data_IF_794103043123
#
_entry.id   IF_794103043123
#
_cell.length_a   1.000
_cell.length_b   1.000
_cell.length_c   1.000
_cell.angle_alpha   90.00
_cell.angle_beta   90.00
_cell.angle_gamma   90.00
#
_symmetry.space_group_name_H-M   'P 1'
#
loop_
_entity.id
_entity.type
_entity.pdbx_description
1 polymer ?
#
# COMPACT_ATOMS: atom_id res chain seq x y z
N UNK A 1 -58.51 43.41 12.17
CA UNK A 1 -56.80 44.15 11.34
C UNK A 1 -56.02 42.56 11.96
N UNK A 2 -55.63 42.55 10.93
CA UNK A 2 -54.50 40.84 10.57
C UNK A 2 -53.44 41.07 11.53
N UNK A 3 -52.89 39.83 12.35
CA UNK A 3 -52.10 39.43 12.75
C UNK A 3 -51.67 37.81 11.80
N UNK A 4 -50.77 38.22 10.89
CA UNK A 4 -49.96 36.61 9.96
C UNK A 4 -49.05 36.28 10.68
N UNK A 5 -48.36 35.44 11.56
CA UNK A 5 -47.38 34.70 12.42
C UNK A 5 -46.88 34.35 10.70
N UNK A 6 -45.62 34.26 10.95
CA UNK A 6 -44.94 34.11 9.86
C UNK A 6 -43.80 33.01 10.26
N UNK A 7 -43.97 31.65 9.61
CA UNK A 7 -42.79 30.61 9.69
C UNK A 7 -41.89 30.60 9.24
N UNK A 8 -40.80 30.52 10.35
CA UNK A 8 -39.41 31.05 9.64
C UNK A 8 -38.81 29.57 9.62
N UNK A 9 -38.81 28.63 8.39
CA UNK A 9 -37.91 27.69 8.14
C UNK A 9 -36.56 27.29 7.78
N UNK A 10 -35.84 27.09 9.05
CA UNK A 10 -33.90 27.15 8.65
C UNK A 10 -34.17 26.13 7.81
N UNK A 11 -33.80 25.88 6.67
CA UNK A 11 -33.08 25.63 6.12
C UNK A 11 -31.83 24.55 6.09
N UNK A 12 -31.47 24.02 7.24
CA UNK A 12 -30.09 23.23 7.31
C UNK A 12 -29.61 23.02 5.74
N UNK A 13 -29.02 23.76 5.18
CA UNK A 13 -27.57 22.94 4.60
C UNK A 13 -26.61 22.41 4.81
N UNK A 14 -27.45 21.00 4.75
CA UNK A 14 -26.14 20.03 4.82
C UNK A 14 -25.03 19.80 4.00
N UNK A 15 -23.95 20.71 4.09
CA UNK A 15 -22.71 20.44 3.78
C UNK A 15 -21.77 19.22 3.85
N UNK A 16 -22.03 18.44 2.56
CA UNK A 16 -21.82 17.30 2.35
C UNK A 16 -20.07 17.95 2.11
N UNK A 17 -19.34 17.58 3.29
CA UNK A 17 -17.88 17.78 3.02
C UNK A 17 -17.33 15.89 2.45
N UNK A 18 -17.19 16.09 1.05
CA UNK A 18 -16.54 14.86 0.59
C UNK A 18 -15.02 15.20 0.83
N UNK A 19 -15.09 14.38 2.23
CA UNK A 19 -13.45 13.94 2.48
C UNK A 19 -12.48 13.06 1.35
N UNK A 20 -12.11 13.72 0.00
CA UNK A 20 -11.33 12.55 -1.07
C UNK A 20 -10.11 13.74 -0.70
N UNK A 21 -9.28 13.41 0.17
CA UNK A 21 -8.15 13.83 0.64
C UNK A 21 -6.83 12.74 0.12
N UNK A 22 -7.08 11.98 -0.87
CA UNK A 22 -5.66 11.73 -1.56
C UNK A 22 -4.83 13.05 -1.50
N UNK A 23 -4.78 13.79 -0.81
CA UNK A 23 -4.23 15.46 -1.06
C UNK A 23 -2.55 15.84 -1.48
N UNK A 24 -2.86 15.25 -2.72
CA UNK A 24 -1.60 15.51 -3.94
C UNK A 24 -2.31 16.58 -5.16
N UNK A 25 -1.98 17.10 -5.49
CA UNK A 25 -2.14 17.88 -6.70
C UNK A 25 -1.29 16.90 -7.39
N UNK A 26 -2.08 16.90 -9.07
CA UNK A 26 -1.31 16.73 -10.47
C UNK A 26 -0.01 17.05 -10.82
N UNK A 27 0.92 16.75 -10.58
CA UNK A 27 2.22 17.38 -11.33
C UNK A 27 2.66 16.94 -12.94
N UNK A 28 3.13 17.68 -13.69
CA UNK A 28 2.90 17.93 -15.08
C UNK A 28 4.51 17.19 -15.08
N UNK A 29 5.09 15.93 -15.70
CA UNK A 29 6.01 15.58 -15.89
C UNK A 29 6.90 16.21 -17.31
N UNK A 30 7.93 16.86 -17.51
CA UNK A 30 8.28 16.82 -18.56
C UNK A 30 8.82 15.81 -19.76
N UNK A 31 8.83 15.38 -20.81
CA UNK A 31 9.06 14.47 -21.91
C UNK A 31 10.73 13.41 -21.37
N UNK A 32 11.51 14.89 -20.74
CA UNK A 32 12.78 14.20 -20.59
C UNK A 32 12.38 13.49 -18.81
N UNK A 33 11.39 13.63 -18.14
CA UNK A 33 11.19 13.50 -16.24
C UNK A 33 10.84 12.03 -16.89
N UNK A 34 9.73 11.88 -17.96
CA UNK A 34 8.72 10.44 -18.63
C UNK A 34 9.47 9.52 -18.95
N UNK A 35 10.83 10.00 -19.79
CA UNK A 35 11.56 9.31 -20.47
C UNK A 35 12.58 8.52 -19.61
N UNK A 36 13.01 9.42 -18.66
CA UNK A 36 14.06 8.97 -17.38
C UNK A 36 13.39 7.90 -16.24
N UNK A 37 11.90 8.44 -15.99
CA UNK A 37 11.66 7.12 -14.96
C UNK A 37 11.11 5.99 -15.66
N UNK A 38 10.47 6.20 -17.22
CA UNK A 38 10.48 4.74 -18.07
C UNK A 38 11.37 4.10 -17.71
N UNK A 39 12.43 4.77 -18.49
CA UNK A 39 13.67 4.00 -18.37
C UNK A 39 14.47 3.40 -17.23
N UNK A 40 14.29 4.33 -16.13
CA UNK A 40 14.49 3.83 -14.56
C UNK A 40 13.85 2.68 -14.25
N UNK A 41 12.79 2.68 -14.08
CA UNK A 41 11.73 1.47 -13.29
C UNK A 41 11.52 0.52 -14.54
N UNK A 42 11.42 0.81 -15.46
CA UNK A 42 10.84 -0.34 -16.62
C UNK A 42 12.06 -0.89 -18.05
N UNK A 43 12.33 0.18 -18.22
CA UNK A 43 13.33 -0.62 -19.65
C UNK A 43 14.81 -0.69 -18.97
N UNK A 44 15.40 -0.70 -18.25
CA UNK A 44 16.78 -0.31 -18.02
C UNK A 44 16.96 -1.99 -17.72
N UNK A 45 16.30 -2.27 -16.66
CA UNK A 45 16.04 -3.65 -15.97
C UNK A 45 15.95 -5.18 -16.77
N UNK A 46 13.94 -4.65 -16.90
CA UNK A 46 13.54 -5.64 -17.81
C UNK A 46 13.22 -5.23 -19.05
N UNK A 47 13.40 -4.28 -19.87
CA UNK A 47 13.34 -4.30 -21.61
C UNK A 47 11.81 -3.86 -21.51
N UNK A 48 10.73 -3.84 -20.48
CA UNK A 48 9.66 -2.85 -20.52
C UNK A 48 9.39 -1.63 -20.73
N UNK A 49 8.05 -1.16 -21.32
CA UNK A 49 7.38 0.50 -21.20
C UNK A 49 6.99 0.74 -20.24
N UNK A 50 6.86 1.65 -19.73
CA UNK A 50 5.68 2.53 -18.77
C UNK A 50 4.37 1.70 -19.42
N UNK A 51 3.51 1.41 -18.64
CA UNK A 51 2.12 1.72 -18.85
C UNK A 51 1.44 2.61 -18.58
N UNK A 52 1.80 3.02 -17.45
CA UNK A 52 1.30 4.29 -17.19
C UNK A 52 2.40 5.07 -15.83
N UNK A 53 2.62 6.23 -16.38
CA UNK A 53 3.43 7.22 -15.17
C UNK A 53 2.14 7.88 -14.58
N UNK A 54 2.30 8.74 -13.42
CA UNK A 54 1.42 9.36 -12.63
C UNK A 54 2.32 9.98 -11.85
N UNK A 55 2.13 11.55 -11.84
CA UNK A 55 2.74 12.49 -10.71
C UNK A 55 2.24 13.19 -10.00
N UNK A 56 2.32 13.44 -8.58
CA UNK A 56 1.66 14.14 -7.91
C UNK A 56 2.58 15.06 -7.05
N UNK A 57 2.19 16.24 -6.41
CA UNK A 57 3.00 17.14 -5.83
C UNK A 57 1.79 17.08 -4.69
N UNK A 58 2.66 17.01 -3.18
CA UNK A 58 1.98 16.78 -1.94
C UNK A 58 2.79 18.12 -1.36
N UNK A 59 1.59 19.10 -0.34
CA UNK A 59 2.40 20.11 0.72
C UNK A 59 2.44 19.65 1.83
N UNK A 60 3.23 20.37 2.73
CA UNK A 60 3.80 20.23 3.79
C UNK A 60 2.30 19.66 4.75
N UNK A 61 2.36 19.02 5.40
CA UNK A 61 1.17 18.32 6.58
C UNK A 61 2.33 18.47 7.95
N UNK A 62 1.41 19.48 8.41
CA UNK A 62 1.78 19.78 10.50
C UNK A 62 1.64 18.48 10.98
N UNK A 63 2.16 18.11 11.68
CA UNK A 63 2.27 17.15 13.04
C UNK A 63 1.13 17.29 13.91
N UNK A 64 0.04 16.58 14.10
CA UNK A 64 -1.40 16.66 14.80
C UNK A 64 -1.01 15.87 16.02
N UNK A 65 -1.60 15.89 17.16
CA UNK A 65 -1.34 14.92 18.29
C UNK A 65 -0.93 13.00 17.72
N UNK A 66 -1.11 12.40 16.62
CA UNK A 66 -1.02 10.97 16.53
C UNK A 66 -0.80 10.81 15.26
N UNK A 67 0.01 11.91 14.48
CA UNK A 67 0.36 11.42 13.07
C UNK A 67 1.88 12.32 13.27
N UNK A 68 3.08 12.05 11.94
CA UNK A 68 3.79 11.98 11.88
C UNK A 68 3.92 13.54 10.86
N UNK A 69 4.33 14.33 10.89
CA UNK A 69 4.33 15.22 10.00
C UNK A 69 5.13 14.75 8.73
N UNK A 70 4.77 15.64 7.66
CA UNK A 70 5.10 15.47 6.27
C UNK A 70 5.64 16.82 5.85
N UNK A 71 6.81 16.19 5.02
CA UNK A 71 7.55 17.39 4.43
C UNK A 71 6.75 17.61 3.05
N UNK A 72 6.71 18.82 2.44
CA UNK A 72 6.27 18.99 0.98
C UNK A 72 7.46 17.75 0.41
N UNK A 73 6.71 17.27 -0.68
CA UNK A 73 7.62 16.48 -1.80
C UNK A 73 6.71 15.99 -3.06
N UNK A 74 7.26 15.92 -3.93
CA UNK A 74 6.72 15.43 -4.98
C UNK A 74 7.08 14.24 -5.72
N UNK A 75 5.94 13.19 -6.10
CA UNK A 75 6.90 11.57 -6.02
C UNK A 75 5.80 11.62 -7.32
N UNK A 76 6.18 10.60 -8.41
CA UNK A 76 6.15 10.06 -9.77
C UNK A 76 5.51 8.31 -9.38
N UNK A 77 4.12 7.88 -9.39
CA UNK A 77 4.38 6.34 -9.94
C UNK A 77 4.39 5.87 -11.04
N UNK A 78 5.22 5.01 -11.00
CA UNK A 78 5.39 3.97 -12.37
C UNK A 78 5.01 2.81 -12.32
N UNK A 79 4.55 2.34 -13.54
CA UNK A 79 3.46 1.02 -13.79
C UNK A 79 3.97 0.44 -15.03
N UNK A 80 4.85 -0.70 -15.24
CA UNK A 80 5.31 -1.35 -16.52
C UNK A 80 4.29 -2.22 -16.88
N UNK A 81 4.75 -2.30 -18.33
CA UNK A 81 3.80 -3.24 -19.39
C UNK A 81 3.48 -4.60 -18.39
N UNK A 82 2.29 -5.09 -18.48
CA UNK A 82 2.29 -6.60 -18.06
C UNK A 82 3.55 -7.56 -18.37
N UNK A 83 3.94 -8.32 -17.66
CA UNK A 83 5.46 -9.65 -18.17
C UNK A 83 4.66 -10.71 -17.83
N UNK A 84 3.78 -10.93 -17.46
CA UNK A 84 3.05 -12.41 -17.20
C UNK A 84 1.39 -12.10 -16.52
N UNK A 85 1.19 -13.14 -15.96
CA UNK A 85 -0.56 -13.43 -15.23
C UNK A 85 -0.15 -14.50 -14.10
N UNK A 86 -0.44 -14.11 -12.83
CA UNK A 86 -1.12 -15.02 -12.08
C UNK A 86 -2.01 -15.15 -11.82
N UNK A 87 -3.09 -15.97 -11.81
CA UNK A 87 -4.20 -16.49 -11.37
C UNK A 87 -4.97 -15.63 -12.19
N UNK A 88 -4.75 -15.45 -13.57
CA UNK A 88 -5.25 -14.83 -14.60
C UNK A 88 -5.97 -13.24 -14.21
N UNK A 89 -4.94 -12.76 -13.29
CA UNK A 89 -4.41 -11.27 -13.60
C UNK A 89 -3.20 -10.64 -14.03
N UNK A 90 -2.58 -9.67 -14.03
CA UNK A 90 -1.69 -9.08 -15.18
C UNK A 90 -0.58 -8.81 -14.06
N UNK A 91 0.58 -9.46 -14.04
CA UNK A 91 1.67 -9.16 -13.18
C UNK A 91 2.51 -8.06 -14.01
N UNK A 92 2.60 -7.07 -12.81
CA UNK A 92 3.37 -5.80 -13.33
C UNK A 92 4.37 -5.29 -12.21
N UNK A 93 5.84 -4.70 -12.62
CA UNK A 93 6.62 -3.69 -12.32
C UNK A 93 5.94 -2.61 -11.71
N UNK A 94 5.76 -1.95 -10.93
CA UNK A 94 5.76 -0.97 -9.81
C UNK A 94 6.87 0.19 -9.50
N UNK A 95 6.97 0.96 -9.68
CA UNK A 95 7.72 2.26 -8.37
C UNK A 95 7.20 3.53 -8.22
N UNK A 96 7.48 3.52 -6.65
CA UNK A 96 7.12 5.10 -6.23
C UNK A 96 8.01 5.98 -6.15
N UNK A 97 8.86 6.62 -6.83
CA UNK A 97 9.77 7.65 -6.86
C UNK A 97 9.39 8.91 -6.42
N UNK A 98 10.45 9.66 -5.89
CA UNK A 98 10.23 10.99 -5.16
C UNK A 98 11.16 11.86 -6.05
N UNK A 99 10.97 12.66 -5.69
CA UNK A 99 11.77 14.24 -6.49
C UNK A 99 12.31 14.66 -5.38
N UNK A 100 14.34 14.63 -5.20
CA UNK A 100 15.15 14.86 -4.39
C UNK A 100 15.95 15.51 -4.42
N UNK A 101 16.37 16.75 -4.18
CA UNK A 101 17.34 17.84 -4.62
C UNK A 101 17.79 17.87 -6.08
N UNK A 102 16.08 18.09 -7.30
CA UNK A 102 15.83 18.59 -8.08
C UNK A 102 16.17 17.20 -9.30
N UNK A 103 16.53 15.75 -8.57
CA UNK A 103 16.71 15.09 -8.71
C UNK A 103 15.61 13.45 -8.63
N UNK A 104 15.35 12.79 -9.44
CA UNK A 104 14.65 11.75 -9.15
C UNK A 104 14.92 10.32 -8.86
N UNK A 105 14.68 10.22 -7.52
CA UNK A 105 15.05 8.66 -6.66
C UNK A 105 14.11 8.08 -6.76
N UNK A 106 14.78 6.95 -6.77
CA UNK A 106 13.48 5.95 -7.30
C UNK A 106 14.10 4.37 -6.45
N UNK A 107 13.41 3.75 -6.02
CA UNK A 107 14.03 2.48 -5.41
C UNK A 107 13.54 1.87 -6.31
N UNK A 108 14.22 -0.10 -6.09
CA UNK A 108 14.18 -0.86 -6.81
C UNK A 108 12.88 -1.29 -7.26
N UNK A 109 11.99 -1.64 -8.70
CA UNK A 109 10.61 -1.78 -8.48
C UNK A 109 10.09 -3.06 -8.05
N UNK A 110 9.20 -2.97 -8.00
CA UNK A 110 8.40 -4.21 -6.99
C UNK A 110 7.46 -4.65 -7.83
N UNK A 111 7.35 -6.28 -8.01
CA UNK A 111 6.58 -6.80 -8.54
C UNK A 111 5.23 -6.61 -7.51
N UNK A 112 4.31 -6.25 -8.48
CA UNK A 112 2.54 -5.88 -7.71
C UNK A 112 1.54 -6.85 -8.54
N UNK A 113 1.25 -7.66 -7.81
CA UNK A 113 0.05 -8.35 -8.26
C UNK A 113 -1.42 -8.17 -7.84
N UNK A 114 -2.36 -8.14 -8.29
CA UNK A 114 -3.88 -8.35 -7.82
C UNK A 114 -4.40 -10.02 -7.51
N UNK A 115 -4.84 -9.88 -6.20
CA UNK A 115 -5.19 -11.73 -5.65
C UNK A 115 -6.56 -11.24 -5.21
N UNK A 116 -7.11 -12.58 -5.23
CA UNK A 116 -8.26 -12.06 -4.64
C UNK A 116 -8.45 -13.10 -3.26
N UNK A 117 -8.90 -11.91 -2.11
CA UNK A 117 -9.06 -12.34 -0.86
C UNK A 117 -10.27 -12.56 -0.24
N UNK A 118 -11.13 -13.79 -0.04
CA UNK A 118 -12.30 -13.38 1.07
C UNK A 118 -13.51 -12.51 -0.23
N UNK A 119 -13.16 -12.56 -1.56
CA UNK A 119 -14.22 -12.08 -2.48
C UNK A 119 -13.57 -10.35 -3.10
N UNK A 120 -12.62 -10.02 -2.52
CA UNK A 120 -11.96 -8.55 -2.51
C UNK A 120 -11.02 -8.80 -3.01
N UNK A 121 -10.18 -7.97 -3.90
CA UNK A 121 -9.06 -7.80 -4.77
C UNK A 121 -8.35 -7.18 -3.51
N UNK A 122 -6.81 -7.59 -3.58
CA UNK A 122 -5.89 -7.21 -3.09
C UNK A 122 -4.73 -7.21 -3.92
N UNK A 123 -3.76 -5.71 -3.57
CA UNK A 123 -2.41 -5.72 -4.49
C UNK A 123 -1.71 -6.04 -3.63
N UNK A 124 -1.50 -7.21 -4.09
CA UNK A 124 0.39 -8.23 -3.10
C UNK A 124 1.57 -7.62 -3.68
N UNK A 125 2.32 -7.36 -3.30
CA UNK A 125 3.79 -7.28 -3.31
C UNK A 125 5.03 -8.17 -2.60
N UNK A 126 4.69 -9.07 -3.30
CA UNK A 126 6.13 -10.00 -2.96
C UNK A 126 7.49 -9.75 -2.38
N UNK A 127 7.83 -9.71 -1.57
CA UNK A 127 9.53 -9.08 -2.12
C UNK A 127 10.62 -10.44 -1.09
N UNK A 128 12.36 -10.17 -1.06
CA UNK A 128 12.95 -10.85 -0.33
C UNK A 128 13.25 -12.29 -0.90
N UNK A 129 12.65 -12.61 -2.21
CA UNK A 129 12.63 -13.67 -2.53
C UNK A 129 11.56 -14.53 -2.45
N UNK A 130 10.05 -13.89 -1.90
CA UNK A 130 9.02 -14.39 -1.88
C UNK A 130 8.07 -14.81 -3.45
N UNK A 131 7.53 -15.78 -3.70
CA UNK A 131 6.69 -15.88 -4.58
C UNK A 131 5.63 -15.63 -4.80
N UNK A 132 4.71 -15.09 -6.07
CA UNK A 132 2.94 -14.48 -5.90
C UNK A 132 2.55 -15.79 -5.07
N UNK A 133 2.46 -17.52 -5.42
CA UNK A 133 1.91 -18.16 -4.95
C UNK A 133 2.41 -18.26 -3.18
N UNK A 134 3.21 -18.31 -2.62
CA UNK A 134 3.34 -18.35 -1.53
C UNK A 134 3.30 -17.03 -0.51
N UNK A 135 3.01 -16.00 -0.78
CA UNK A 135 2.57 -14.66 -0.27
C UNK A 135 0.85 -14.60 -0.21
N UNK A 136 0.34 -15.09 -1.69
CA UNK A 136 -1.25 -15.01 -1.74
C UNK A 136 -1.69 -16.92 -0.71
N UNK A 137 -1.05 -17.50 -0.68
CA UNK A 137 -1.44 -18.58 0.44
C UNK A 137 -1.18 -18.19 1.80
N UNK A 138 -0.31 -17.50 2.02
CA UNK A 138 -0.07 -16.82 3.72
C UNK A 138 -1.12 -15.50 3.69
N UNK A 139 -1.09 -14.98 2.89
CA UNK A 139 -2.91 -13.52 3.32
C UNK A 139 -4.21 -14.59 3.40
N UNK A 140 -4.34 -15.32 2.54
CA UNK A 140 -5.55 -16.68 2.39
C UNK A 140 -5.58 -17.46 3.57
N UNK A 141 -4.03 -17.64 4.07
CA UNK A 141 -4.25 -18.37 5.58
C UNK A 141 -4.72 -17.48 6.77
N UNK A 142 -3.49 -16.21 6.54
CA UNK A 142 -3.92 -15.07 7.49
C UNK A 142 -5.39 -14.57 7.41
N UNK A 143 -5.68 -14.15 6.71
CA UNK A 143 -7.06 -13.89 6.68
C UNK A 143 -8.82 -14.56 6.94
N UNK A 144 -7.83 -16.23 7.16
CA UNK A 144 -9.04 -16.93 7.19
C UNK A 144 -8.79 -17.40 8.87
N UNK A 145 -7.95 -16.73 9.51
CA UNK A 145 -7.94 -17.23 11.46
C UNK A 145 -8.40 -16.10 12.19
N UNK A 146 -9.60 -15.26 11.16
CA UNK A 146 -10.53 -14.50 11.97
C UNK A 146 -9.29 -13.25 12.73
N UNK A 147 -9.91 -13.38 14.19
CA UNK A 147 -9.40 -12.57 14.80
C UNK A 147 -7.85 -12.44 15.80
N UNK A 148 -7.14 -11.42 15.89
CA UNK A 148 -6.26 -11.34 17.10
C UNK A 148 -6.02 -10.19 17.63
N UNK A 149 -5.71 -10.29 19.17
CA UNK A 149 -5.69 -9.53 19.96
C UNK A 149 -6.88 -8.51 20.03
N UNK A 150 -7.87 -8.87 19.57
CA UNK A 150 -9.20 -8.74 19.63
C UNK A 150 -9.77 -7.80 17.83
N UNK A 151 -8.25 -7.75 17.31
CA UNK A 151 -8.27 -7.13 15.91
C UNK A 151 -8.50 -8.25 14.54
N UNK A 152 -9.39 -7.48 13.31
CA UNK A 152 -9.85 -8.66 12.52
C UNK A 152 -8.53 -8.42 11.60
N UNK A 153 -7.96 -9.82 11.67
CA UNK A 153 -6.67 -10.32 10.29
C UNK A 153 -7.04 -9.66 9.12
N UNK A 154 -8.33 -10.42 8.31
CA UNK A 154 -8.86 -9.96 7.38
C UNK A 154 -8.65 -8.11 7.12
N UNK A 155 -9.32 -7.56 8.33
CA UNK A 155 -9.37 -6.01 8.07
C UNK A 155 -8.01 -5.53 8.16
N UNK A 156 -6.70 -6.32 8.95
CA UNK A 156 -5.64 -5.69 8.92
C UNK A 156 -4.36 -6.29 7.50
N UNK A 157 -5.26 -6.94 6.49
CA UNK A 157 -4.58 -7.34 5.22
C UNK A 157 -4.97 -5.80 4.04
N UNK A 158 -6.39 -5.07 4.78
CA UNK A 158 -6.49 -4.13 3.96
C UNK A 158 -6.52 -4.56 2.41
N UNK A 159 -6.52 -3.71 1.01
CA UNK A 159 -6.16 -3.19 0.22
C UNK A 159 -5.35 -3.57 -0.78
N UNK A 160 -4.08 -3.37 0.05
CA UNK A 160 -2.81 -3.73 -0.45
C UNK A 160 -1.58 -3.86 0.46
N UNK A 161 -0.60 -4.83 0.34
CA UNK A 161 -0.20 -5.23 1.39
C UNK A 161 0.99 -5.84 0.78
N UNK A 162 2.20 -5.53 1.54
CA UNK A 162 3.60 -5.56 1.05
C UNK A 162 3.80 -6.76 1.73
N UNK A 163 4.82 -7.80 1.23
CA UNK A 163 5.10 -9.39 2.23
C UNK A 163 6.75 -9.20 1.90
N UNK A 164 7.29 -9.28 2.93
CA UNK A 164 8.53 -9.47 3.08
C UNK A 164 9.41 -10.87 3.86
N UNK A 165 9.86 -11.06 3.47
CA UNK A 165 10.78 -12.52 4.38
C UNK A 165 11.89 -11.81 5.21
N UNK A 166 12.07 -11.78 6.51
CA UNK A 166 13.00 -11.17 7.39
C UNK A 166 14.45 -12.26 7.21
N UNK A 167 15.15 -11.37 7.93
CA UNK A 167 16.47 -12.30 7.74
C UNK A 167 16.24 -13.87 8.57
N UNK A 168 15.37 -13.83 9.42
CA UNK A 168 15.03 -15.06 9.84
C UNK A 168 14.16 -15.88 9.20
N UNK A 169 14.18 -17.39 8.24
CA UNK A 169 13.74 -17.48 7.51
C UNK A 169 12.24 -18.26 7.72
N UNK A 170 12.17 -18.10 8.83
CA UNK A 170 10.84 -18.52 9.61
C UNK A 170 9.71 -17.50 9.88
N UNK A 171 10.05 -16.15 9.96
CA UNK A 171 9.95 -15.13 9.98
C UNK A 171 9.42 -14.48 8.63
N UNK A 172 7.82 -14.02 8.52
CA UNK A 172 7.38 -12.92 7.02
C UNK A 172 6.80 -12.17 7.80
N UNK A 173 7.21 -10.48 7.38
CA UNK A 173 6.99 -9.39 7.78
C UNK A 173 5.85 -9.01 6.70
N UNK A 174 4.56 -8.51 7.20
CA UNK A 174 3.68 -7.81 6.09
C UNK A 174 3.45 -6.84 6.69
N UNK A 175 3.37 -5.65 5.23
CA UNK A 175 3.34 -4.25 5.53
C UNK A 175 2.03 -4.02 4.69
N UNK A 176 0.65 -3.98 5.30
CA UNK A 176 -0.53 -3.86 4.90
C UNK A 176 -1.19 -2.95 5.95
N UNK A 177 -2.41 -2.71 5.83
CA UNK A 177 -3.10 -1.61 6.60
C UNK A 177 -3.05 -1.66 7.77
N UNK A 178 -2.23 -2.76 8.47
CA UNK A 178 -1.63 -2.98 9.65
C UNK A 178 -0.12 -3.59 9.58
N UNK A 179 0.99 -3.36 9.86
CA UNK A 179 2.46 -4.53 10.25
C UNK A 179 1.34 -5.32 11.07
N UNK A 180 2.44 -6.04 10.41
CA UNK A 180 1.88 -7.70 11.25
C UNK A 180 3.66 -8.50 11.26
N UNK A 181 3.72 -9.00 11.86
CA UNK A 181 4.94 -10.18 12.07
C UNK A 181 4.22 -11.77 12.00
N UNK A 182 4.56 -12.54 11.32
CA UNK A 182 4.29 -13.72 11.02
C UNK A 182 5.04 -14.99 11.38
N UNK A 183 5.10 -16.12 12.11
CA UNK A 183 5.70 -17.02 12.00
C UNK A 183 5.86 -18.28 11.99
N UNK A 184 6.28 -19.39 10.79
CA UNK A 184 6.22 -20.52 10.37
C UNK A 184 6.49 -21.38 11.53
N UNK A 185 7.47 -21.32 12.60
CA UNK A 185 7.75 -21.68 13.57
C UNK A 185 6.55 -22.18 14.50
N UNK A 186 5.94 -23.02 14.95
CA UNK A 186 5.29 -23.61 15.95
C UNK A 186 5.98 -24.92 16.32
N UNK A 187 6.29 -24.81 17.92
CA UNK A 187 6.50 -25.78 18.77
C UNK A 187 5.20 -26.89 18.82
N UNK A 188 3.89 -26.49 18.45
CA UNK A 188 3.15 -27.41 18.89
C UNK A 188 1.81 -26.96 17.84
N UNK A 189 2.52 -27.10 16.35
CA UNK A 189 1.62 -26.91 15.25
C UNK A 189 0.11 -27.42 15.08
N UNK A 190 -0.22 -28.88 15.91
CA UNK A 190 -1.28 -29.69 15.83
C UNK A 190 -2.40 -28.77 16.74
N UNK A 191 -1.75 -28.03 17.89
CA UNK A 191 -2.86 -27.38 18.82
C UNK A 191 -2.83 -26.05 18.60
N UNK A 192 -1.67 -25.30 18.11
CA UNK A 192 -1.56 -23.44 18.19
C UNK A 192 -1.96 -23.42 16.47
N UNK A 193 -1.75 -24.01 15.50
CA UNK A 193 -2.33 -23.57 14.33
C UNK A 193 -0.72 -23.00 13.79
N UNK A 194 -0.39 -23.09 12.20
CA UNK A 194 0.69 -22.30 11.60
C UNK A 194 -0.46 -21.66 10.43
N UNK A 195 0.97 -20.72 10.01
CA UNK A 195 1.35 -19.77 10.29
C UNK A 195 1.02 -19.05 11.70
N UNK A 196 1.57 -18.33 12.64
CA UNK A 196 1.29 -17.52 14.05
C UNK A 196 1.12 -15.99 13.55
N UNK A 197 0.23 -15.65 14.00
CA UNK A 197 0.38 -14.21 14.05
C UNK A 197 1.41 -14.23 15.69
N UNK A 198 2.27 -12.86 15.44
CA UNK A 198 3.18 -12.65 16.40
C UNK A 198 3.15 -11.22 16.81
N UNK A 199 2.79 -10.26 15.89
CA UNK A 199 2.24 -9.21 16.47
C UNK A 199 1.36 -8.22 15.15
N UNK A 200 0.90 -7.27 15.43
CA UNK A 200 -0.38 -6.42 14.91
C UNK A 200 -0.39 -5.26 15.07
N UNK A 201 -0.21 -4.46 14.52
CA UNK A 201 -0.46 -2.75 14.74
C UNK A 201 -1.09 -1.98 13.38
N UNK A 202 -1.72 -0.75 14.06
CA UNK A 202 -2.53 -0.14 12.87
C UNK A 202 -1.88 0.91 12.71
N UNK A 203 -0.72 1.40 14.26
CA UNK A 203 -0.66 2.45 14.31
C UNK A 203 1.18 2.46 14.05
N UNK A 204 1.94 1.63 13.29
CA UNK A 204 2.82 1.99 12.77
C UNK A 204 2.69 1.41 11.09
N UNK A 205 2.80 2.78 10.53
CA UNK A 205 3.01 2.24 9.30
C UNK A 205 3.58 1.32 8.59
N UNK A 206 3.79 0.56 7.70
CA UNK A 206 4.62 -0.59 6.57
C UNK A 206 5.83 0.08 6.16
N UNK A 207 5.98 1.27 6.16
CA UNK A 207 7.14 2.07 5.40
C UNK A 207 8.19 2.15 6.30
N UNK A 208 8.08 2.26 7.65
CA UNK A 208 9.34 2.26 8.52
C UNK A 208 10.50 1.01 8.62
N UNK A 209 10.21 -0.24 8.50
CA UNK A 209 10.43 -0.95 8.52
C UNK A 209 11.77 -1.79 7.31
N UNK A 210 11.36 -0.83 6.69
CA UNK A 210 12.04 -1.49 4.88
C UNK A 210 13.31 -0.80 4.71
N UNK A 211 13.37 0.28 5.14
CA UNK A 211 14.39 1.04 5.37
C UNK A 211 15.68 1.13 6.37
N UNK A 212 15.42 -0.28 7.14
CA UNK A 212 16.01 -0.83 7.94
C UNK A 212 16.37 -2.15 7.69
N UNK A 213 15.70 -2.68 6.53
CA UNK A 213 16.10 -4.37 6.56
C UNK A 213 17.10 -4.66 5.23
N UNK A 214 17.90 -3.68 5.04
CA UNK A 214 19.28 -3.43 4.22
C UNK A 214 20.43 -4.55 5.23
#
# INVERSE_FOLDING_TARGET
>A
MNKFTALIALAFCSVSASADDAGGTAFNLSMREQSYLENRVCFAQYGLKASKIKAYAFEARAQTDSKIGLAARTSAYVECESHGDFMSRPMRYIDDCDLVDGEWDCSPPQLEVTVPINGREVKMRPWSGLTPEKSYQLLKEISAKGMFQGESLDKAIGNSCDIAKNKDPEIIELGCEAAMTISFWCPQAKKTGCPRVLFLSFDEPAYIRSKYAQ
#
